data_IF_572131534178
#
_entry.id   IF_572131534178
#
_cell.length_a   1.000
_cell.length_b   1.000
_cell.length_c   1.000
_cell.angle_alpha   90.00
_cell.angle_beta   90.00
_cell.angle_gamma   90.00
#
_symmetry.space_group_name_H-M   'P 1'
#
loop_
_entity.id
_entity.type
_entity.pdbx_description
1 polymer ?
#
# COMPACT_ATOMS: atom_id res chain seq x y z
N UNK A 1 -6.63 6.41 27.32
CA UNK A 1 -6.09 5.63 26.27
C UNK A 1 -6.74 4.08 27.37
N UNK A 2 -7.64 2.95 27.34
CA UNK A 2 -7.87 1.92 27.92
C UNK A 2 -6.42 0.81 27.34
N UNK A 3 -5.76 0.53 27.93
CA UNK A 3 -5.44 -0.76 27.57
C UNK A 3 -5.90 -2.06 27.59
N UNK A 4 -6.31 -2.43 26.20
CA UNK A 4 -7.29 -3.55 26.00
C UNK A 4 -6.73 -4.82 26.55
N UNK A 5 -5.26 -4.68 26.70
CA UNK A 5 -4.81 -6.17 27.07
C UNK A 5 -5.09 -6.13 28.55
N UNK A 6 -4.60 -4.76 29.06
CA UNK A 6 -4.50 -4.76 30.16
C UNK A 6 -6.20 -5.16 31.25
N UNK A 7 -7.20 -4.73 30.08
CA UNK A 7 -8.62 -4.64 30.45
C UNK A 7 -9.07 -6.41 30.06
N UNK A 8 -8.49 -7.08 29.74
CA UNK A 8 -8.70 -8.42 28.96
C UNK A 8 -7.94 -9.38 29.83
N UNK A 9 -6.76 -9.07 30.91
CA UNK A 9 -6.01 -10.11 31.52
C UNK A 9 -6.84 -9.84 32.93
N UNK A 10 -7.43 -9.36 33.66
CA UNK A 10 -8.27 -9.17 34.55
C UNK A 10 -8.96 -10.57 35.29
N UNK A 11 -8.85 -11.71 36.26
CA UNK A 11 -9.19 -12.26 36.62
C UNK A 11 -10.56 -12.00 36.90
N UNK A 12 -11.84 -12.86 36.37
CA UNK A 12 -13.60 -12.98 36.37
C UNK A 12 -13.62 -11.43 35.35
N UNK A 13 -13.46 -11.60 34.25
CA UNK A 13 -14.02 -10.75 33.27
C UNK A 13 -13.96 -11.30 32.03
N UNK A 14 -15.28 -11.47 31.47
CA UNK A 14 -15.21 -12.19 30.17
C UNK A 14 -14.13 -11.71 29.21
N UNK A 15 -13.43 -12.27 28.89
CA UNK A 15 -12.33 -12.14 27.96
C UNK A 15 -12.62 -11.41 26.49
N UNK A 16 -12.19 -10.60 26.45
CA UNK A 16 -13.56 -9.61 25.25
C UNK A 16 -12.51 -9.94 23.85
N UNK A 17 -12.41 -11.24 23.44
CA UNK A 17 -11.62 -11.61 22.24
C UNK A 17 -11.40 -10.76 20.58
N UNK A 18 -10.44 -9.86 20.50
CA UNK A 18 -9.87 -9.28 19.47
C UNK A 18 -11.21 -9.27 18.80
N UNK A 19 -11.26 -8.03 18.22
CA UNK A 19 -12.88 -7.86 16.90
C UNK A 19 -12.81 -9.07 15.96
N UNK A 20 -11.16 -9.45 15.25
CA UNK A 20 -11.12 -10.08 14.52
C UNK A 20 -11.84 -11.61 15.04
N UNK A 21 -11.16 -11.62 16.24
CA UNK A 21 -11.37 -12.95 16.75
C UNK A 21 -12.88 -13.60 16.73
N UNK A 22 -13.79 -12.37 17.32
CA UNK A 22 -15.37 -12.50 17.18
C UNK A 22 -16.29 -12.53 16.05
N UNK A 23 -15.62 -11.63 14.90
CA UNK A 23 -15.89 -11.70 13.82
C UNK A 23 -15.79 -12.86 13.11
N UNK A 24 -14.37 -13.60 13.36
CA UNK A 24 -14.24 -14.95 12.61
C UNK A 24 -15.46 -16.30 13.23
N UNK A 25 -14.70 -15.96 14.16
CA UNK A 25 -16.15 -17.13 15.28
C UNK A 25 -17.81 -16.68 14.73
N UNK A 26 -18.33 -15.49 14.14
CA UNK A 26 -19.70 -15.38 13.80
C UNK A 26 -19.68 -15.77 12.29
N UNK A 27 -18.65 -15.48 11.33
CA UNK A 27 -18.31 -15.80 10.04
C UNK A 27 -18.92 -17.79 9.96
N UNK A 28 -17.63 -17.87 10.63
CA UNK A 28 -18.10 -19.54 10.65
C UNK A 28 -19.69 -20.04 11.18
N UNK A 29 -20.17 -19.23 11.83
CA UNK A 29 -21.32 -19.54 12.12
C UNK A 29 -23.01 -19.34 11.25
N UNK A 30 -22.09 -18.15 10.10
CA UNK A 30 -23.09 -16.95 9.54
C UNK A 30 -23.86 -17.71 8.62
N UNK A 31 -22.71 -18.55 7.72
CA UNK A 31 -23.04 -18.94 6.39
C UNK A 31 -24.47 -19.85 6.06
N UNK A 32 -24.73 -20.93 7.56
CA UNK A 32 -26.19 -21.28 7.28
C UNK A 32 -27.14 -21.01 7.72
N UNK A 33 -27.18 -19.58 7.55
CA UNK A 33 -28.98 -18.82 8.15
C UNK A 33 -28.73 -17.36 7.06
N UNK A 34 -27.70 -17.29 6.56
CA UNK A 34 -27.74 -15.69 5.68
C UNK A 34 -27.70 -15.88 4.10
N UNK A 35 -28.32 -14.68 4.05
CA UNK A 35 -28.45 -14.39 2.07
C UNK A 35 -26.85 -14.19 2.23
N UNK A 36 -26.16 -14.13 0.63
CA UNK A 36 -25.17 -13.54 0.12
C UNK A 36 -24.94 -12.29 0.15
N UNK A 37 -25.92 -11.12 0.04
CA UNK A 37 -25.87 -9.99 0.61
C UNK A 37 -25.40 -9.95 1.64
N UNK A 38 -26.41 -10.24 3.00
CA UNK A 38 -25.76 -10.27 4.25
C UNK A 38 -24.54 -10.71 4.74
N UNK A 39 -24.03 -11.68 4.11
CA UNK A 39 -22.91 -12.44 4.09
C UNK A 39 -21.42 -11.70 3.74
N UNK A 40 -21.86 -10.67 2.48
CA UNK A 40 -20.67 -9.52 2.25
C UNK A 40 -21.08 -8.66 3.20
N UNK A 41 -22.15 -7.63 3.46
CA UNK A 41 -22.17 -6.59 4.47
C UNK A 41 -21.15 -6.92 6.06
N UNK A 42 -21.35 -8.09 6.57
CA UNK A 42 -20.96 -8.46 7.27
C UNK A 42 -19.34 -8.84 7.32
N UNK A 43 -18.98 -9.45 5.91
CA UNK A 43 -17.25 -9.53 5.92
C UNK A 43 -16.79 -7.96 5.76
N UNK A 44 -17.36 -7.06 5.02
CA UNK A 44 -16.83 -5.53 5.45
C UNK A 44 -16.77 -4.92 6.04
N UNK A 45 -17.84 -5.19 6.89
CA UNK A 45 -17.69 -4.80 8.38
C UNK A 45 -16.67 -5.88 9.82
N UNK A 46 -16.21 -6.91 9.12
CA UNK A 46 -14.77 -7.40 10.00
C UNK A 46 -14.01 -6.62 9.19
N UNK A 47 -13.50 -6.48 8.16
CA UNK A 47 -12.72 -5.46 7.74
C UNK A 47 -12.40 -4.13 8.22
N UNK A 48 -13.34 -3.13 8.45
CA UNK A 48 -13.38 -2.31 8.84
C UNK A 48 -12.73 -2.14 10.70
N UNK A 49 -13.64 -3.23 11.36
CA UNK A 49 -13.66 -3.80 13.02
C UNK A 49 -11.96 -4.22 12.51
N UNK A 50 -11.06 -4.59 11.85
CA UNK A 50 -9.60 -5.34 11.48
C UNK A 50 -8.62 -4.43 11.55
N UNK A 51 -8.74 -3.21 11.34
CA UNK A 51 -8.06 -1.74 11.26
C UNK A 51 -9.22 -0.75 12.15
N UNK A 52 -8.96 -0.61 13.82
CA UNK A 52 -10.06 0.53 14.01
C UNK A 52 -9.20 1.64 14.65
N UNK A 53 -8.01 2.28 13.94
CA UNK A 53 -7.20 2.90 14.04
C UNK A 53 -8.21 3.95 13.81
N UNK A 54 -8.30 5.87 14.33
CA UNK A 54 -8.71 6.76 14.19
C UNK A 54 -7.41 8.38 14.28
N UNK A 55 -7.60 8.82 13.30
CA UNK A 55 -6.46 10.22 13.61
C UNK A 55 -7.20 11.40 14.68
N UNK A 56 -5.63 11.38 15.34
CA UNK A 56 -5.84 12.19 16.10
C UNK A 56 -6.94 13.63 15.93
N UNK A 57 -7.16 14.27 16.53
CA UNK A 57 -7.83 15.27 16.72
C UNK A 57 -7.24 16.65 15.92
N UNK A 58 -5.57 16.59 16.80
CA UNK A 58 -4.58 17.53 16.50
C UNK A 58 -4.57 17.41 15.40
N UNK A 59 -4.32 16.64 14.39
CA UNK A 59 -3.84 16.22 13.22
C UNK A 59 -5.33 16.66 12.43
N UNK A 60 -6.13 16.15 12.27
CA UNK A 60 -7.12 16.83 11.64
C UNK A 60 -8.33 16.54 12.54
N UNK A 61 -8.86 18.15 12.44
CA UNK A 61 -10.27 18.21 13.25
C UNK A 61 -11.10 17.50 12.64
N UNK A 62 -12.47 17.08 13.26
CA UNK A 62 -13.70 15.92 13.08
C UNK A 62 -14.58 16.90 12.36
N UNK A 63 -15.10 16.71 11.03
CA UNK A 63 -15.82 17.58 10.11
C UNK A 63 -17.19 17.20 10.42
N UNK A 64 -18.57 18.15 10.46
CA UNK A 64 -19.61 17.52 10.70
C UNK A 64 -20.35 16.66 10.36
N UNK A 65 -19.93 16.46 8.72
CA UNK A 65 -20.60 16.06 7.91
C UNK A 65 -19.32 15.10 6.73
N UNK A 66 -19.72 14.33 5.81
CA UNK A 66 -19.26 13.41 4.96
C UNK A 66 -19.05 14.51 3.65
N UNK A 67 -20.05 15.17 3.49
CA UNK A 67 -19.72 16.32 2.23
C UNK A 67 -18.40 17.16 2.80
N UNK A 68 -18.62 17.92 3.82
CA UNK A 68 -17.48 18.91 4.44
C UNK A 68 -16.18 17.93 4.33
N UNK A 69 -16.09 16.82 4.70
CA UNK A 69 -14.36 16.42 4.84
C UNK A 69 -13.90 15.78 3.36
N UNK A 70 -14.87 15.67 2.43
CA UNK A 70 -14.48 15.44 1.04
C UNK A 70 -14.09 16.67 0.44
N UNK A 71 -15.02 17.87 0.27
CA UNK A 71 -14.27 19.23 0.23
C UNK A 71 -13.07 19.67 0.59
N UNK A 72 -12.76 19.44 2.09
CA UNK A 72 -11.30 19.57 2.85
C UNK A 72 -10.59 18.63 2.47
N UNK A 73 -11.24 17.15 2.38
CA UNK A 73 -10.17 16.42 1.30
C UNK A 73 -9.54 16.71 0.04
N UNK A 74 -10.36 17.18 -0.76
CA UNK A 74 -9.83 17.42 -2.07
C UNK A 74 -8.93 18.87 -2.14
N UNK A 75 -9.50 19.84 -1.10
CA UNK A 75 -8.89 21.11 -1.04
C UNK A 75 -7.26 20.49 -0.71
N UNK A 76 -7.29 19.75 0.24
CA UNK A 76 -5.88 19.60 0.95
C UNK A 76 -4.90 18.78 -0.23
N UNK A 77 -5.57 17.84 -1.18
CA UNK A 77 -4.71 17.14 -1.89
C UNK A 77 -4.43 18.26 -3.16
N UNK A 78 -4.99 19.31 -3.56
CA UNK A 78 -4.99 20.41 -4.41
C UNK A 78 -3.31 21.57 -3.70
N UNK A 79 -3.54 21.21 -2.72
CA UNK A 79 -2.64 22.51 -1.55
C UNK A 79 -1.28 21.42 -1.47
N UNK A 80 -1.63 20.60 -1.23
CA UNK A 80 -0.31 19.67 -1.02
C UNK A 80 0.51 19.20 -2.37
N UNK A 81 -0.54 19.87 -3.79
CA UNK A 81 0.53 19.47 -4.91
C UNK A 81 0.18 17.85 -4.83
N UNK A 82 -0.59 17.30 -4.39
CA UNK A 82 -0.48 15.27 -4.70
C UNK A 82 -1.13 15.01 -5.77
N UNK A 83 -0.88 14.52 -6.34
CA UNK A 83 -0.84 13.46 -8.05
C UNK A 83 -1.09 11.77 -7.87
N UNK A 84 -1.38 11.37 -8.42
CA UNK A 84 -1.50 9.86 -8.67
C UNK A 84 -0.21 8.92 -8.60
N UNK A 85 0.78 9.41 -9.16
CA UNK A 85 1.75 9.11 -9.11
C UNK A 85 2.46 8.79 -7.41
N UNK A 86 2.17 9.64 -6.57
CA UNK A 86 2.27 9.71 -5.40
C UNK A 86 1.55 9.04 -4.26
N UNK A 87 0.43 8.49 -5.32
CA UNK A 87 -0.48 7.45 -3.86
C UNK A 87 0.33 6.15 -4.02
N UNK A 88 0.33 5.84 -2.24
CA UNK A 88 0.91 4.24 -2.59
C UNK A 88 0.08 3.19 -2.51
N UNK A 89 0.28 2.01 -3.24
CA UNK A 89 -1.30 0.77 -3.31
C UNK A 89 -1.69 -0.24 -1.80
N UNK A 90 -1.43 0.75 -0.76
CA UNK A 90 -1.99 0.18 0.19
C UNK A 90 -0.85 1.66 1.35
N UNK A 91 -2.25 1.95 1.71
CA UNK A 91 -1.62 2.91 2.97
C UNK A 91 -1.27 2.36 4.24
N UNK A 92 0.18 2.98 4.45
CA UNK A 92 1.34 2.66 5.69
C UNK A 92 1.51 3.50 6.89
N UNK A 93 1.22 3.65 8.04
CA UNK A 93 2.02 4.55 8.51
C UNK A 93 3.31 4.44 8.70
N UNK A 94 4.05 5.31 9.71
CA UNK A 94 5.45 5.40 10.11
C UNK A 94 5.68 4.34 10.44
N UNK A 95 4.93 4.12 11.82
CA UNK A 95 4.40 2.44 13.29
C UNK A 95 4.61 1.49 12.27
N UNK A 96 4.02 1.26 10.95
CA UNK A 96 3.17 -0.12 10.33
C UNK A 96 4.73 -0.83 10.27
N UNK A 97 4.06 -2.15 10.65
CA UNK A 97 5.29 -3.57 9.96
C UNK A 97 5.43 -3.25 8.35
N UNK A 98 6.61 -3.81 7.60
CA UNK A 98 6.52 -3.72 6.25
C UNK A 98 5.64 -4.56 5.40
N UNK A 99 4.78 -5.72 6.08
CA UNK A 99 4.15 -6.03 5.68
C UNK A 99 3.15 -6.11 6.54
N UNK A 100 2.09 -5.16 6.41
CA UNK A 100 0.58 -5.01 7.32
C UNK A 100 0.45 -6.58 7.41
N UNK A 101 -0.31 -6.36 8.87
CA UNK A 101 -1.34 -7.73 9.54
C UNK A 101 -2.52 -7.49 8.15
N UNK A 102 -2.91 -9.14 7.96
CA UNK A 102 -3.94 -9.49 6.52
C UNK A 102 -5.28 -8.76 7.30
N UNK A 103 -5.72 -8.60 8.66
CA UNK A 103 -6.97 -7.85 8.71
C UNK A 103 -6.79 -6.56 8.21
N UNK A 104 -5.81 -5.72 8.65
CA UNK A 104 -5.89 -4.25 7.89
C UNK A 104 -5.37 -4.37 6.11
N UNK A 105 -5.41 -4.89 5.65
CA UNK A 105 -4.74 -4.76 4.55
C UNK A 105 -6.00 -4.78 3.19
N UNK A 106 -6.86 -5.10 3.80
CA UNK A 106 -8.07 -4.97 3.18
C UNK A 106 -8.50 -3.46 2.99
N UNK A 107 -9.06 -3.13 4.36
CA UNK A 107 -8.96 -1.30 4.43
C UNK A 107 -8.25 -0.01 3.79
N UNK A 108 -6.62 -0.56 4.25
CA UNK A 108 -5.65 0.35 3.89
C UNK A 108 -5.20 0.32 2.46
N UNK A 109 -5.59 -1.17 1.68
CA UNK A 109 -5.62 -0.82 0.01
C UNK A 109 -6.97 -0.12 -0.28
N UNK A 110 -8.35 -0.66 0.38
CA UNK A 110 -9.30 0.37 -0.09
C UNK A 110 -9.32 2.18 -0.28
N UNK A 111 -8.60 2.56 1.39
CA UNK A 111 -8.63 3.96 1.47
C UNK A 111 -7.61 3.88 0.37
N UNK A 112 -6.46 3.80 0.23
CA UNK A 112 -5.22 4.29 -1.33
C UNK A 112 -5.91 4.05 -2.69
N UNK A 113 -7.22 3.30 -2.80
CA UNK A 113 -8.21 3.13 -4.01
C UNK A 113 -8.90 4.68 -3.88
N UNK A 114 -9.46 4.77 -2.91
CA UNK A 114 -10.46 5.90 -2.94
C UNK A 114 -9.67 7.02 -2.67
N UNK A 115 -8.53 7.48 -2.46
CA UNK A 115 -7.46 8.49 -2.28
C UNK A 115 -7.49 8.59 -3.79
N UNK A 116 -7.37 7.60 -4.33
CA UNK A 116 -6.71 8.02 -6.02
C UNK A 116 -7.67 8.17 -6.80
N UNK A 117 -8.91 7.95 -6.41
CA UNK A 117 -10.28 8.19 -6.83
C UNK A 117 -10.37 10.27 -6.87
N UNK A 118 -10.02 10.31 -5.70
CA UNK A 118 -10.23 11.61 -4.84
C UNK A 118 -9.22 12.84 -5.76
N UNK A 119 -7.92 12.19 -5.58
CA UNK A 119 -7.39 12.91 -6.69
C UNK A 119 -7.43 13.14 -7.98
N UNK A 120 -8.31 12.11 -8.77
CA UNK A 120 -8.52 12.19 -10.05
C UNK A 120 -9.39 13.12 -9.82
N UNK A 121 -10.33 13.12 -9.11
CA UNK A 121 -12.29 14.07 -9.00
C UNK A 121 -11.32 15.30 -8.44
N UNK A 122 -10.61 15.92 -7.85
CA UNK A 122 -10.02 17.12 -7.46
C UNK A 122 -8.81 18.07 -8.38
N UNK A 123 -8.73 17.04 -9.84
CA UNK A 123 -8.25 17.23 -11.34
C UNK A 123 -8.44 17.41 -11.78
N UNK A 124 -10.55 17.11 -12.03
CA UNK A 124 -11.30 16.95 -12.94
C UNK A 124 -10.82 16.11 -14.17
N UNK A 125 -10.34 14.54 -13.41
CA UNK A 125 -9.85 13.83 -14.08
C UNK A 125 -10.29 12.21 -13.45
N UNK A 126 -11.57 12.08 -13.58
CA UNK A 126 -12.33 10.79 -13.22
C UNK A 126 -12.00 9.84 -13.21
N UNK A 127 -11.33 8.87 -12.38
CA UNK A 127 -10.38 7.56 -12.61
C UNK A 127 -11.79 6.66 -11.96
N UNK A 128 -12.29 5.95 -13.05
CA UNK A 128 -12.78 4.67 -12.55
C UNK A 128 -11.77 3.67 -12.12
N UNK A 129 -12.85 2.51 -10.99
CA UNK A 129 -12.49 1.69 -10.58
C UNK A 129 -11.16 1.08 -11.10
N UNK A 130 -11.45 0.18 -12.35
CA UNK A 130 -10.97 -0.44 -13.27
C UNK A 130 -9.72 0.19 -13.93
N UNK A 131 -9.51 1.77 -13.86
CA UNK A 131 -8.31 2.56 -14.47
C UNK A 131 -7.36 2.35 -13.45
N UNK A 132 -7.76 2.64 -12.15
CA UNK A 132 -7.06 2.46 -10.40
C UNK A 132 -6.19 1.20 -10.51
N UNK A 133 -7.48 -0.07 -10.96
CA UNK A 133 -6.84 -1.50 -11.03
C UNK A 133 -5.49 -1.64 -11.69
N UNK A 134 -5.47 -0.54 -12.75
CA UNK A 134 -3.67 -1.08 -13.53
C UNK A 134 -2.73 0.21 -12.74
N UNK A 135 -3.16 1.21 -11.85
CA UNK A 135 -2.16 1.67 -11.55
C UNK A 135 -1.55 1.08 -10.02
N UNK A 136 -2.61 0.40 -9.12
CA UNK A 136 -2.29 0.44 -8.28
C UNK A 136 -1.80 -1.56 -8.19
N UNK A 137 -1.63 -1.82 -9.70
CA UNK A 137 -1.22 -3.55 -9.93
C UNK A 137 -2.44 -4.20 -9.42
N UNK A 138 -2.33 -5.79 -10.59
CA UNK A 138 -3.69 -6.09 -10.75
C UNK A 138 -4.15 -7.12 -9.95
N UNK A 139 -4.48 -6.55 -8.43
CA UNK A 139 -5.45 -7.20 -7.43
C UNK A 139 -6.08 -6.92 -6.31
N UNK A 140 -6.56 -6.01 -7.09
CA UNK A 140 -7.89 -4.75 -6.11
C UNK A 140 -8.74 -6.09 -6.48
N UNK A 141 -9.53 -6.59 -5.35
CA UNK A 141 -10.73 -7.74 -5.52
C UNK A 141 -12.05 -7.32 -5.35
N UNK A 142 -13.09 -7.87 -5.45
CA UNK A 142 -14.24 -6.95 -5.43
C UNK A 142 -14.60 -6.47 -3.88
N UNK A 143 -14.30 -7.00 -2.80
CA UNK A 143 -14.24 -6.62 -2.04
C UNK A 143 -13.17 -4.94 -1.41
N UNK A 144 -12.12 -5.09 -1.97
CA UNK A 144 -11.66 -3.94 -1.84
C UNK A 144 -12.40 -2.83 -2.90
N UNK A 145 -12.80 -3.20 -3.93
CA UNK A 145 -13.13 -2.12 -4.78
C UNK A 145 -14.86 -1.41 -4.04
N UNK A 146 -15.38 -2.71 -3.42
CA UNK A 146 -16.86 -2.07 -3.15
C UNK A 146 -16.58 -1.01 -1.71
N UNK A 147 -15.49 -1.71 -0.50
CA UNK A 147 -15.19 -0.92 0.38
C UNK A 147 -14.30 0.47 -0.05
N UNK A 148 -14.07 0.55 -1.05
CA UNK A 148 -13.54 1.89 -1.36
C UNK A 148 -14.58 2.85 -2.19
N UNK A 149 -15.60 2.29 -2.39
CA UNK A 149 -16.78 3.32 -3.37
C UNK A 149 -17.21 3.56 -1.70
N UNK A 150 -17.80 2.82 -0.70
CA UNK A 150 -18.61 2.85 0.35
C UNK A 150 -18.17 3.72 1.51
N UNK A 151 -16.25 3.69 1.52
CA UNK A 151 -15.55 4.08 2.76
C UNK A 151 -15.35 5.94 2.26
N UNK A 152 -16.32 6.74 0.94
CA UNK A 152 -16.19 7.78 0.92
C UNK A 152 -17.54 8.40 1.33
N UNK A 153 -18.42 7.48 2.03
CA UNK A 153 -19.28 7.77 2.94
C UNK A 153 -19.19 8.42 4.42
N UNK A 154 -18.02 8.18 4.61
CA UNK A 154 -17.58 8.23 6.18
C UNK A 154 -17.18 9.36 6.60
N UNK A 155 -17.31 10.77 7.07
CA UNK A 155 -16.66 11.43 7.34
C UNK A 155 -15.50 11.06 8.30
N UNK A 156 -15.09 10.00 9.35
CA UNK A 156 -14.19 9.32 9.85
C UNK A 156 -13.53 8.74 8.90
N UNK A 157 -13.47 8.01 8.03
CA UNK A 157 -12.97 7.48 6.94
C UNK A 157 -11.92 9.06 5.80
N UNK A 158 -12.41 10.39 5.86
CA UNK A 158 -12.41 11.50 5.39
C UNK A 158 -11.08 12.07 6.25
N UNK A 159 -11.23 11.87 7.20
CA UNK A 159 -10.12 12.26 8.54
C UNK A 159 -9.09 11.34 8.03
N UNK A 160 -9.12 9.79 7.89
CA UNK A 160 -8.13 9.04 7.55
C UNK A 160 -6.90 8.95 6.48
N UNK A 161 -7.55 9.68 5.48
CA UNK A 161 -7.67 10.29 4.47
C UNK A 161 -6.36 11.85 4.00
N UNK A 162 -7.12 12.51 5.00
CA UNK A 162 -6.18 13.66 5.12
C UNK A 162 -5.09 13.65 5.85
N UNK A 163 -5.11 12.69 6.87
CA UNK A 163 -4.07 12.60 7.70
C UNK A 163 -2.74 11.39 6.94
N UNK A 164 -3.24 10.66 5.84
CA UNK A 164 -2.28 10.00 5.14
C UNK A 164 -1.93 11.30 4.08
N UNK A 165 -2.53 12.20 3.26
CA UNK A 165 -2.32 13.00 2.72
C UNK A 165 -1.33 14.24 3.14
N UNK A 166 -1.38 14.41 4.47
CA UNK A 166 -0.17 15.01 5.93
C UNK A 166 0.94 13.89 5.80
N UNK A 167 1.20 12.64 5.81
CA UNK A 167 1.94 11.71 5.78
C UNK A 167 3.09 11.99 4.82
N UNK A 168 1.88 11.67 3.05
CA UNK A 168 2.83 11.82 1.96
C UNK A 168 3.83 13.26 2.10
N UNK A 169 2.86 14.26 2.42
CA UNK A 169 3.43 15.49 2.33
C UNK A 169 4.97 15.39 2.99
N UNK A 170 4.96 14.99 4.07
CA UNK A 170 5.75 15.07 5.35
C UNK A 170 6.84 13.82 4.18
N UNK A 171 6.61 13.31 3.89
CA UNK A 171 8.09 12.20 3.41
C UNK A 171 7.76 13.01 1.82
N UNK A 172 7.59 14.34 1.78
CA UNK A 172 8.33 14.89 0.02
C UNK A 172 7.46 14.02 -1.34
N UNK A 173 6.36 13.86 -1.25
CA UNK A 173 5.67 12.92 -2.40
C UNK A 173 6.05 12.38 -2.85
N UNK A 174 7.04 10.99 -2.38
CA UNK A 174 7.72 10.13 -3.71
C UNK A 174 7.33 9.85 -5.14
N UNK A 175 7.87 10.17 -6.01
CA UNK A 175 7.25 9.31 -7.08
C UNK A 175 6.68 7.83 -7.49
N UNK A 176 5.77 7.69 -6.55
CA UNK A 176 5.88 5.99 -6.25
C UNK A 176 5.68 4.95 -7.80
N UNK A 177 4.96 5.70 -8.48
CA UNK A 177 4.36 4.97 -9.56
C UNK A 177 6.08 4.60 -10.75
N UNK A 178 6.67 5.97 -10.57
CA UNK A 178 8.27 5.17 -11.37
C UNK A 178 9.19 4.60 -10.68
N UNK A 179 9.28 4.55 -8.93
CA UNK A 179 9.58 3.54 -8.26
C UNK A 179 9.17 2.24 -8.44
N UNK A 180 7.58 2.03 -8.84
CA UNK A 180 6.89 0.90 -9.37
C UNK A 180 7.63 0.34 -10.62
N UNK A 181 7.10 1.32 -11.61
CA UNK A 181 7.86 0.81 -13.17
C UNK A 181 9.09 0.53 -13.11
N UNK A 182 10.02 1.05 -12.47
CA UNK A 182 11.41 0.70 -12.41
C UNK A 182 11.71 -0.29 -11.57
N UNK A 183 11.10 -0.85 -10.24
CA UNK A 183 11.31 -1.85 -9.60
C UNK A 183 10.83 -3.02 -10.14
N UNK A 184 9.93 -3.14 -11.05
CA UNK A 184 9.29 -4.26 -11.30
C UNK A 184 9.99 -5.07 -12.14
N UNK A 185 11.20 -5.15 -12.37
CA UNK A 185 12.01 -5.91 -13.28
C UNK A 185 12.77 -6.33 -12.64
N UNK A 186 13.24 -6.37 -11.08
CA UNK A 186 14.01 -6.28 -9.88
C UNK A 186 13.72 -7.57 -9.65
N UNK A 187 14.05 -8.98 -10.09
CA UNK A 187 13.57 -10.05 -9.43
C UNK A 187 14.51 -10.86 -8.51
N UNK A 188 15.37 -10.39 -8.46
CA UNK A 188 16.68 -10.78 -7.31
C UNK A 188 17.40 -9.69 -7.25
N UNK A 189 18.23 -9.46 -5.59
CA UNK A 189 18.85 -8.68 -5.64
C UNK A 189 20.20 -9.24 -6.01
N UNK A 190 21.56 -8.52 -6.60
CA UNK A 190 22.74 -9.27 -6.60
C UNK A 190 23.23 -9.93 -5.04
N UNK A 191 24.26 -10.94 -5.93
CA UNK A 191 24.43 -11.67 -4.71
C UNK A 191 25.30 -11.38 -3.65
N UNK A 192 26.71 -10.23 -4.25
CA UNK A 192 27.06 -9.67 -2.45
C UNK A 192 26.48 -8.48 -1.61
N UNK A 193 25.78 -8.15 -1.94
CA UNK A 193 24.63 -7.30 -1.31
C UNK A 193 23.94 -7.97 -0.62
N UNK A 194 23.36 -9.20 -0.68
CA UNK A 194 23.17 -10.22 0.17
C UNK A 194 23.96 -10.97 1.47
N UNK A 195 25.27 -10.91 0.56
CA UNK A 195 26.14 -11.74 1.21
C UNK A 195 26.30 -11.15 2.58
N UNK A 196 26.42 -9.40 1.99
CA UNK A 196 26.53 -8.28 3.52
C UNK A 196 25.51 -8.14 4.07
N UNK A 197 24.48 -8.79 4.04
CA UNK A 197 23.11 -8.74 5.22
C UNK A 197 23.91 -9.72 6.33
N UNK A 198 22.94 -9.22 7.46
CA UNK A 198 23.43 -9.97 8.52
C UNK A 198 22.82 -11.83 8.28
N UNK A 199 23.80 -12.92 8.72
CA UNK A 199 23.76 -14.43 8.75
C UNK A 199 22.19 -14.83 8.82
N UNK A 200 21.27 -14.75 9.43
CA UNK A 200 20.15 -15.14 9.25
C UNK A 200 19.15 -14.68 7.98
N UNK A 201 18.88 -13.62 7.44
CA UNK A 201 18.70 -12.83 6.27
C UNK A 201 19.70 -13.49 5.23
N UNK A 202 20.83 -13.47 5.13
CA UNK A 202 21.32 -14.03 4.10
C UNK A 202 21.38 -15.24 3.73
N UNK A 203 21.11 -15.99 4.64
CA UNK A 203 20.89 -17.81 5.03
C UNK A 203 19.35 -17.99 5.00
N UNK A 204 18.12 -17.05 4.15
CA UNK A 204 17.00 -17.19 4.14
C UNK A 204 16.92 -17.75 2.75
N UNK A 205 15.87 -19.16 2.49
CA UNK A 205 16.19 -19.79 1.89
C UNK A 205 15.83 -18.88 0.71
N UNK A 206 16.06 -18.88 -0.84
CA UNK A 206 16.01 -17.48 -2.18
C UNK A 206 15.86 -16.29 -1.42
N UNK A 207 16.69 -15.76 -0.74
CA UNK A 207 17.27 -14.80 0.40
C UNK A 207 17.60 -13.88 -1.28
N UNK A 208 17.52 -13.90 -2.38
CA UNK A 208 18.10 -12.98 -3.21
C UNK A 208 16.58 -12.52 -3.77
N UNK A 209 15.69 -13.49 -3.74
CA UNK A 209 14.54 -12.85 -4.30
C UNK A 209 13.64 -12.26 -3.03
N UNK A 210 13.64 -13.11 -1.77
CA UNK A 210 12.36 -12.09 -0.74
C UNK A 210 13.51 -10.78 -0.67
N UNK A 211 14.73 -10.61 -0.86
CA UNK A 211 15.41 -8.88 -0.37
C UNK A 211 14.76 -8.22 -1.67
N UNK A 212 14.85 -8.78 -3.23
CA UNK A 212 14.15 -7.82 -3.84
C UNK A 212 12.32 -7.98 -3.53
N UNK A 213 11.71 -9.07 -2.84
CA UNK A 213 10.23 -8.42 -2.49
C UNK A 213 10.11 -7.61 -1.54
N UNK A 214 11.47 -7.18 -0.49
CA UNK A 214 11.38 -6.77 0.70
C UNK A 214 11.76 -4.90 0.12
N UNK A 215 12.50 -5.39 -0.80
CA UNK A 215 13.06 -3.84 -1.31
C UNK A 215 11.86 -3.10 -2.40
N UNK A 216 11.13 -3.84 -2.86
CA UNK A 216 9.89 -3.41 -3.74
C UNK A 216 8.85 -3.16 -2.75
N UNK A 217 8.83 -3.38 -1.36
CA UNK A 217 7.70 -2.95 0.01
C UNK A 217 8.45 -1.65 0.32
N UNK A 218 9.66 -1.78 0.62
CA UNK A 218 9.99 -0.30 1.77
C UNK A 218 10.33 0.82 -0.11
N UNK A 219 10.47 0.27 -0.92
CA UNK A 219 10.50 1.95 -1.64
C UNK A 219 9.27 2.16 -2.61
N UNK A 220 8.14 1.54 -2.77
CA UNK A 220 7.33 1.54 -3.37
C UNK A 220 5.72 2.07 -2.40
N UNK A 221 6.30 1.58 -0.99
CA UNK A 221 4.79 1.60 0.26
C UNK A 221 3.69 0.17 -0.85
N UNK A 222 4.51 -0.41 -1.34
CA UNK A 222 3.56 -1.53 -1.98
C UNK A 222 2.80 -2.85 -1.14
N UNK A 223 2.34 -3.21 -1.97
CA UNK A 223 1.75 -4.79 -1.00
C UNK A 223 2.39 -5.71 -1.25
N UNK A 224 2.66 -7.03 -1.48
CA UNK A 224 3.20 -8.35 -1.55
C UNK A 224 2.75 -8.58 -3.05
N UNK A 225 1.38 -8.59 -3.30
CA UNK A 225 0.99 -9.17 -4.55
C UNK A 225 0.92 -7.73 -5.58
N UNK A 226 1.86 -6.78 -5.58
CA UNK A 226 1.85 -5.67 -6.50
C UNK A 226 3.30 -6.05 -7.08
N UNK A 227 4.14 -6.59 -6.45
CA UNK A 227 5.24 -6.51 -6.76
C UNK A 227 6.35 -7.88 -7.44
N UNK A 228 7.42 -8.14 -7.66
CA UNK A 228 7.97 -8.78 -8.75
C UNK A 228 7.57 -10.57 -8.25
N UNK A 229 7.29 -10.73 -7.24
CA UNK A 229 7.21 -11.95 -6.26
C UNK A 229 5.65 -12.31 -6.07
N UNK A 230 4.78 -11.68 -6.66
CA UNK A 230 3.40 -11.70 -6.69
C UNK A 230 2.49 -12.84 -5.62
N UNK A 231 3.41 -14.31 -6.40
CA UNK A 231 3.03 -15.07 -5.11
C UNK A 231 3.71 -15.40 -3.79
N UNK A 232 4.45 -14.77 -3.59
CA UNK A 232 5.51 -14.97 -2.44
C UNK A 232 4.57 -14.90 -1.00
N UNK A 233 4.98 -15.98 -0.22
CA UNK A 233 4.37 -16.02 1.39
C UNK A 233 4.48 -14.93 2.11
N UNK A 234 3.69 -13.75 2.26
CA UNK A 234 3.93 -12.92 3.25
C UNK A 234 4.64 -13.43 4.27
N UNK A 235 4.57 -14.37 4.85
CA UNK A 235 4.86 -14.91 6.16
C UNK A 235 6.42 -14.97 5.77
N UNK A 236 6.48 -15.03 4.84
CA UNK A 236 8.26 -15.27 4.60
C UNK A 236 9.20 -13.85 4.33
N UNK A 237 8.08 -12.79 3.99
CA UNK A 237 8.37 -11.48 4.14
C UNK A 237 8.89 -10.72 5.78
N UNK A 238 7.89 -11.35 6.62
CA UNK A 238 7.56 -10.74 7.79
C UNK A 238 9.08 -11.91 8.24
N UNK A 239 9.25 -13.00 8.36
CA UNK A 239 10.19 -13.62 8.99
C UNK A 239 11.76 -12.67 8.67
N UNK A 240 11.93 -12.63 7.21
CA UNK A 240 13.10 -12.09 6.57
C UNK A 240 13.54 -10.40 7.13
N UNK A 241 12.28 -9.76 7.16
CA UNK A 241 12.07 -8.09 7.67
C UNK A 241 12.32 -8.58 9.69
N UNK A 242 12.21 -9.44 9.59
CA UNK A 242 12.67 -9.70 11.63
C UNK A 242 14.26 -10.50 11.46
N UNK A 243 14.38 -10.66 10.62
CA UNK A 243 16.09 -11.18 10.28
C UNK A 243 16.82 -9.83 10.46
N UNK A 244 16.21 -8.99 9.49
CA UNK A 244 17.01 -7.57 9.28
C UNK A 244 17.12 -7.06 10.59
N UNK A 245 18.65 -6.43 10.65
CA UNK A 245 19.00 -5.75 11.69
C UNK A 245 19.08 -4.48 10.86
N UNK A 246 18.75 -3.05 11.69
CA UNK A 246 19.11 -1.61 11.45
C UNK A 246 19.67 -1.58 10.08
N UNK A 247 21.01 -2.10 10.24
CA UNK A 247 22.11 -2.31 9.05
C UNK A 247 21.76 -2.74 8.22
N UNK A 248 20.87 -4.13 7.58
CA UNK A 248 20.67 -4.63 7.11
C UNK A 248 19.83 -3.79 6.12
N UNK A 249 18.63 -3.30 6.62
CA UNK A 249 17.79 -2.48 5.86
C UNK A 249 18.41 -1.44 5.22
N UNK A 250 19.14 -0.16 6.17
CA UNK A 250 19.99 0.41 5.50
C UNK A 250 20.82 0.48 4.25
N UNK A 251 21.61 -0.90 4.24
CA UNK A 251 22.31 -1.06 2.81
C UNK A 251 21.67 -1.61 2.15
N UNK A 252 20.17 -2.49 2.06
CA UNK A 252 19.50 -2.02 1.03
C UNK A 252 18.62 -1.41 0.68
N UNK A 253 18.29 -0.37 1.41
CA UNK A 253 17.97 0.74 1.02
C UNK A 253 18.48 1.57 0.23
N UNK A 254 20.05 1.63 0.84
CA UNK A 254 20.88 2.30 -0.20
C UNK A 254 21.25 1.91 -1.87
N UNK A 255 21.13 0.21 -1.66
CA UNK A 255 21.09 -0.35 -2.43
C UNK A 255 20.08 0.23 -3.71
N UNK A 256 19.39 0.23 -3.28
CA UNK A 256 17.43 0.66 -3.73
C UNK A 256 17.60 1.52 -4.29
N UNK A 257 18.24 2.88 -3.88
CA UNK A 257 18.12 4.38 -4.12
C UNK A 257 19.11 4.63 -5.33
N UNK A 258 20.31 4.31 -5.19
CA UNK A 258 21.40 3.79 -6.13
C UNK A 258 21.07 3.16 -7.23
N UNK A 259 20.42 2.09 -7.29
CA UNK A 259 19.69 1.64 -8.71
C UNK A 259 18.90 2.60 -9.81
N UNK A 260 17.95 3.44 -8.56
CA UNK A 260 16.96 3.96 -9.49
C UNK A 260 18.16 5.17 -9.65
N UNK A 261 18.51 5.89 -8.85
CA UNK A 261 19.42 6.58 -9.36
C UNK A 261 20.57 6.63 -10.97
N UNK A 262 20.69 4.92 -10.63
CA UNK A 262 21.80 4.40 -12.19
C UNK A 262 20.43 4.68 -13.04
N UNK A 263 19.22 4.11 -13.07
CA UNK A 263 18.18 3.95 -13.97
C UNK A 263 17.63 4.99 -14.78
N UNK A 264 17.52 6.14 -13.92
CA UNK A 264 16.73 7.39 -13.97
C UNK A 264 18.09 8.13 -15.55
N UNK A 265 19.05 7.22 -15.41
CA UNK A 265 20.70 8.49 -15.83
C UNK A 265 20.42 7.31 -17.41
N UNK A 266 20.22 6.45 -16.84
CA UNK A 266 20.46 5.84 -18.24
C UNK A 266 19.28 5.92 -19.44
N UNK A 267 17.90 6.14 -18.35
CA UNK A 267 16.76 6.39 -19.66
C UNK A 267 17.16 7.91 -20.40
N UNK A 268 17.59 9.20 -19.33
CA UNK A 268 18.56 10.12 -20.10
C UNK A 268 19.29 10.22 -21.03
N UNK A 269 20.51 9.50 -20.96
CA UNK A 269 21.21 9.33 -21.88
C UNK A 269 20.67 8.57 -23.43
N UNK A 270 19.49 7.74 -23.35
CA UNK A 270 18.84 7.02 -23.99
C UNK A 270 17.54 8.11 -25.02
N UNK A 271 17.28 9.16 -24.51
CA UNK A 271 16.52 10.45 -25.30
C UNK A 271 17.59 10.89 -26.00
N UNK A 272 18.56 10.87 -26.25
CA UNK A 272 19.34 11.69 -27.29
C UNK A 272 19.54 10.88 -28.62
N UNK A 273 19.40 9.66 -28.54
CA UNK A 273 19.11 8.29 -30.00
C UNK A 273 17.83 8.75 -30.61
N UNK A 274 17.73 9.78 -31.12
CA UNK A 274 17.12 9.67 -32.55
C UNK A 274 17.62 8.89 -33.74
N UNK A 275 16.08 7.98 -34.03
CA UNK A 275 17.25 6.66 -35.43
C UNK A 275 16.68 7.87 -36.31
N UNK A 276 17.73 7.87 -37.57
CA UNK A 276 17.88 8.70 -38.49
C UNK A 276 17.20 7.81 -39.33
N UNK A 277 15.62 8.60 -39.63
CA UNK A 277 15.15 8.37 -40.42
C UNK A 277 15.82 8.11 -42.10
N UNK A 278 16.08 7.02 -42.64
CA UNK A 278 16.64 6.51 -43.81
C UNK A 278 15.16 6.54 -44.26
N UNK A 279 14.28 7.52 -45.56
CA UNK A 279 13.51 7.32 -46.49
C UNK A 279 14.19 7.57 -47.64
N UNK A 280 14.36 6.38 -48.44
CA UNK A 280 14.20 6.34 -49.82
C UNK A 280 15.38 6.43 -50.45
N UNK A 281 15.99 5.31 -51.13
CA UNK A 281 16.10 5.17 -52.35
C UNK A 281 16.31 3.98 -53.53
N UNK A 282 14.87 3.93 -54.31
CA UNK A 282 14.34 2.93 -54.78
C UNK A 282 15.71 2.98 -56.37
N UNK A 283 16.27 1.89 -56.53
CA UNK A 283 16.57 1.81 -57.88
C UNK A 283 16.13 0.71 -58.75
N UNK A 284 15.91 0.90 -59.40
CA UNK A 284 15.38 0.05 -60.66
C UNK A 284 16.53 -0.12 -61.94
N UNK A 285 16.66 -1.68 -61.51
CA UNK A 285 17.89 -2.30 -62.97
C UNK A 285 17.43 -3.73 -62.93
#
# INVERSE_FOLDING_TARGET
MVDFLCWGLQPGRVVARPPYVTATTLALTWTASATEAASRDLADQIAIMGDPWLPSPDLVPRWPDADTGCDATLALILDYGVQVVHIPTIMRRSDDPIVLPEAARTVRTAEAVALTALVGQARDNYLAIPDIHRLHAATINSRVARLAEDLTEDVDTYRRLATYLAFLRNEGLPLLAERRQTLRHVRSIPRGVVEDLPAAAAHTPDARSVAAAWVWLDATLGRPAGGPHAHMAPSILLAFDHDLNPEGRMLLREWWQQYLQVSATTVLDGSFARPVHEHGERHVS
#
